data_IF_763929077885
#
_entry.id   IF_763929077885
#
_cell.length_a   1.000
_cell.length_b   1.000
_cell.length_c   1.000
_cell.angle_alpha   90.00
_cell.angle_beta   90.00
_cell.angle_gamma   90.00
#
_symmetry.space_group_name_H-M   'P 1'
#
loop_
_entity.id
_entity.type
_entity.pdbx_description
1 polymer ?
#
# COMPACT_ATOMS: atom_id res chain seq x y z
N UNK A 1 -30.23 -1.32 -13.01
CA UNK A 1 -29.92 -1.55 -11.63
C UNK A 1 -28.53 -1.97 -11.36
N UNK A 2 -27.34 -0.82 -10.91
CA UNK A 2 -25.88 -1.36 -11.14
C UNK A 2 -25.64 -1.40 -10.04
N UNK A 3 -25.30 -2.66 -9.32
CA UNK A 3 -24.49 -2.54 -8.47
C UNK A 3 -22.64 -2.25 -8.07
N UNK A 4 -23.19 -1.09 -7.10
CA UNK A 4 -21.98 -0.30 -6.29
C UNK A 4 -21.40 -1.33 -5.90
N UNK A 5 -20.24 -1.97 -5.85
CA UNK A 5 -19.46 -2.75 -5.32
C UNK A 5 -18.60 -1.78 -4.51
N UNK A 6 -19.08 -1.29 -3.89
CA UNK A 6 -18.25 -0.65 -2.35
C UNK A 6 -18.07 -1.81 -1.71
N UNK A 7 -16.98 -2.85 -2.09
CA UNK A 7 -16.26 -3.75 -1.51
C UNK A 7 -15.48 -2.84 -0.17
N UNK A 8 -16.44 -3.43 0.70
CA UNK A 8 -16.32 -2.81 1.96
C UNK A 8 -15.04 -3.23 2.97
N UNK A 9 -13.40 -2.66 2.67
CA UNK A 9 -12.54 -2.82 3.07
C UNK A 9 -12.68 -3.02 4.59
N UNK A 10 -13.14 -4.48 4.70
CA UNK A 10 -12.92 -5.38 6.09
C UNK A 10 -11.57 -4.84 6.78
N UNK A 11 -11.19 -3.92 7.59
CA UNK A 11 -10.10 -3.55 8.22
C UNK A 11 -9.91 -4.92 9.01
N UNK A 12 -9.87 -6.20 8.83
CA UNK A 12 -9.67 -6.97 10.09
C UNK A 12 -8.37 -6.56 10.49
N UNK A 13 -8.51 -5.39 11.37
CA UNK A 13 -7.44 -4.93 12.24
C UNK A 13 -7.22 -6.41 13.49
N UNK A 14 -6.53 -6.80 13.10
CA UNK A 14 -6.08 -7.85 13.93
C UNK A 14 -4.95 -7.15 15.37
N UNK A 15 -5.17 -6.52 16.38
CA UNK A 15 -4.81 -5.35 16.96
C UNK A 15 -3.91 -6.92 17.86
N UNK A 16 -2.08 -6.51 18.03
CA UNK A 16 -1.43 -7.49 18.48
C UNK A 16 -0.90 -8.54 17.71
N UNK A 17 -0.79 -8.13 16.52
CA UNK A 17 0.86 -9.17 15.87
C UNK A 17 2.05 -8.91 16.71
N UNK A 18 2.13 -9.68 17.72
CA UNK A 18 3.62 -9.49 18.37
C UNK A 18 4.99 -9.99 17.28
N UNK A 19 5.28 -9.25 16.59
CA UNK A 19 6.20 -9.73 15.12
C UNK A 19 7.62 -9.96 16.10
N UNK A 20 7.48 -11.37 16.61
CA UNK A 20 8.64 -11.55 16.63
C UNK A 20 9.82 -12.00 15.80
N UNK A 21 10.74 -10.32 15.23
CA UNK A 21 11.67 -9.74 15.40
C UNK A 21 11.75 -9.17 13.47
N UNK A 22 12.00 -7.86 13.15
CA UNK A 22 11.96 -7.90 11.75
C UNK A 22 12.09 -8.73 10.43
N UNK A 23 12.32 -9.74 10.58
CA UNK A 23 12.92 -10.97 9.30
C UNK A 23 12.15 -11.19 8.07
N UNK A 24 10.66 -10.83 8.74
CA UNK A 24 9.55 -11.25 7.66
C UNK A 24 9.67 -9.74 6.42
N UNK A 25 9.80 -8.27 7.34
CA UNK A 25 9.70 -7.25 6.67
C UNK A 25 11.11 -6.90 5.70
N UNK A 26 12.25 -7.46 6.57
CA UNK A 26 13.88 -7.24 5.59
C UNK A 26 13.75 -8.33 4.92
N UNK A 27 12.81 -9.55 4.93
CA UNK A 27 13.02 -10.69 3.90
C UNK A 27 12.20 -10.19 2.81
N UNK A 28 10.89 -9.69 3.13
CA UNK A 28 10.33 -8.78 1.65
C UNK A 28 11.28 -7.57 0.92
N UNK A 29 11.86 -7.41 1.85
CA UNK A 29 13.02 -5.96 1.05
C UNK A 29 13.65 -6.47 0.08
N UNK A 30 14.43 -7.80 0.91
CA UNK A 30 15.93 -8.15 0.08
C UNK A 30 15.37 -8.98 -0.71
N UNK A 31 14.25 -9.52 -0.89
CA UNK A 31 13.82 -10.88 -2.25
C UNK A 31 13.03 -9.94 -3.50
N UNK A 32 13.75 -8.44 -2.97
CA UNK A 32 13.12 -7.64 -4.29
C UNK A 32 11.62 -7.26 -4.33
N UNK A 33 11.19 -6.61 -2.86
CA UNK A 33 10.00 -6.54 -2.14
C UNK A 33 9.08 -7.23 -2.96
N UNK A 34 9.38 -8.81 -2.51
CA UNK A 34 8.37 -9.80 -2.51
C UNK A 34 7.36 -9.51 -1.44
N UNK A 35 5.91 -9.56 -1.83
CA UNK A 35 4.73 -8.91 -0.90
C UNK A 35 3.97 -7.90 -0.61
N UNK A 36 5.28 -6.55 -1.26
CA UNK A 36 4.91 -5.47 -1.14
C UNK A 36 4.10 -5.24 -2.16
N UNK A 37 3.04 -4.27 -2.48
CA UNK A 37 2.02 -3.53 -3.48
C UNK A 37 1.44 -2.43 -3.44
N UNK A 38 0.87 -1.73 -4.50
CA UNK A 38 0.27 -0.26 -4.38
C UNK A 38 -0.74 -0.59 -4.79
N UNK A 39 -1.67 -0.05 -3.97
CA UNK A 39 -2.78 0.66 -4.14
C UNK A 39 -2.92 2.13 -4.22
N UNK A 40 -3.96 2.56 -5.19
CA UNK A 40 -4.01 4.00 -5.91
C UNK A 40 -5.69 4.47 -5.16
N UNK A 41 -5.31 5.74 -4.34
CA UNK A 41 -6.73 6.43 -4.09
C UNK A 41 -6.47 7.12 -5.22
N UNK A 42 -7.40 7.52 -5.35
CA UNK A 42 -8.07 8.59 -6.97
C UNK A 42 -8.32 10.06 -5.96
N UNK A 43 -7.64 11.18 -6.83
CA UNK A 43 -8.21 12.60 -6.62
C UNK A 43 -9.25 13.07 -7.64
N UNK A 44 -10.35 13.19 -7.37
CA UNK A 44 -11.21 13.52 -8.08
C UNK A 44 -11.30 15.26 -8.28
N UNK A 45 -11.86 15.77 -9.38
CA UNK A 45 -12.73 17.61 -9.11
C UNK A 45 -13.70 17.12 -9.74
N UNK A 46 -14.96 17.88 -8.92
CA UNK A 46 -16.67 18.09 -9.59
C UNK A 46 -16.52 19.08 -10.53
N UNK A 47 -16.72 19.09 -11.49
CA UNK A 47 -17.28 19.98 -12.88
C UNK A 47 -18.86 20.33 -12.77
N UNK A 48 -18.52 21.89 -12.75
CA UNK A 48 -20.19 22.37 -12.94
C UNK A 48 -21.44 21.94 -13.82
N UNK A 49 -20.87 21.01 -14.94
CA UNK A 49 -22.08 20.27 -15.69
C UNK A 49 -22.17 19.08 -14.70
N UNK A 50 -21.87 18.85 -13.74
CA UNK A 50 -22.06 17.50 -12.83
C UNK A 50 -21.38 16.40 -12.47
N UNK A 51 -20.24 16.49 -13.76
CA UNK A 51 -19.29 15.44 -13.83
C UNK A 51 -18.12 15.26 -12.85
N UNK A 52 -17.49 13.78 -13.08
CA UNK A 52 -15.98 13.73 -12.06
C UNK A 52 -15.00 14.14 -12.85
N UNK A 53 -14.46 14.63 -12.72
CA UNK A 53 -12.94 14.80 -13.29
C UNK A 53 -11.65 14.11 -12.50
N UNK A 54 -11.07 13.05 -13.40
CA UNK A 54 -9.85 12.44 -12.59
C UNK A 54 -8.53 13.31 -12.47
N UNK A 55 -8.09 13.63 -11.35
CA UNK A 55 -7.29 14.84 -11.37
C UNK A 55 -5.86 14.01 -11.23
N UNK A 56 -5.86 12.86 -10.14
CA UNK A 56 -4.40 12.34 -10.03
C UNK A 56 -4.87 11.15 -9.17
N UNK A 57 -3.85 10.56 -8.41
CA UNK A 57 -3.84 9.71 -7.66
C UNK A 57 -2.92 9.49 -6.49
N UNK A 58 -3.11 9.13 -5.01
CA UNK A 58 -1.95 8.60 -4.20
C UNK A 58 -1.94 7.09 -4.19
N UNK A 59 -0.20 6.71 -4.56
CA UNK A 59 -0.15 5.46 -4.30
C UNK A 59 -0.01 5.07 -3.15
N UNK A 60 -0.36 4.27 -2.30
CA UNK A 60 -0.35 3.83 -1.23
C UNK A 60 0.19 2.25 -0.90
N UNK A 61 1.51 2.59 -0.23
CA UNK A 61 1.85 0.96 0.04
C UNK A 61 1.48 0.31 1.05
N UNK A 62 1.05 -1.43 0.85
CA UNK A 62 0.54 -2.57 1.48
C UNK A 62 1.92 -3.06 1.19
N UNK A 63 1.35 -4.07 2.75
CA UNK A 63 2.69 -5.12 2.64
C UNK A 63 1.68 -6.19 3.47
N UNK A 64 1.95 -7.42 3.01
CA UNK A 64 1.20 -8.92 3.50
C UNK A 64 2.49 -9.79 3.93
N UNK A 65 2.35 -10.46 5.17
CA UNK A 65 3.09 -11.54 5.39
C UNK A 65 2.64 -12.70 5.74
N UNK A 66 2.71 -14.08 5.29
CA UNK A 66 2.07 -14.90 5.68
C UNK A 66 2.85 -15.80 7.01
N UNK A 67 2.10 -16.35 7.49
CA UNK A 67 0.99 -16.62 7.66
C UNK A 67 -0.47 -15.22 7.97
N UNK A 68 0.14 -14.44 8.52
CA UNK A 68 -0.67 -12.90 8.99
C UNK A 68 -1.33 -12.78 8.25
N UNK A 69 -0.97 -12.42 7.01
CA UNK A 69 -1.91 -11.80 5.63
C UNK A 69 -1.39 -10.27 5.77
N UNK A 70 -2.50 -9.38 5.34
CA UNK A 70 -2.12 -8.14 5.20
C UNK A 70 -1.82 -7.37 6.66
N UNK A 71 -0.66 -6.41 6.54
CA UNK A 71 -0.30 -5.83 7.62
C UNK A 71 -0.83 -4.08 7.74
N UNK A 72 -0.87 -3.85 8.94
CA UNK A 72 -1.02 -2.26 8.72
C UNK A 72 0.38 -1.55 8.41
N UNK A 73 0.17 -0.32 7.81
CA UNK A 73 0.98 0.72 7.26
C UNK A 73 1.72 1.35 8.55
N UNK A 74 0.70 1.50 9.70
CA UNK A 74 1.06 1.86 11.21
C UNK A 74 1.97 1.34 11.95
N UNK A 75 1.95 -0.53 11.57
CA UNK A 75 2.83 -1.25 11.83
C UNK A 75 4.48 -1.17 11.03
N UNK A 76 4.44 -1.44 9.77
CA UNK A 76 5.34 -1.73 9.61
C UNK A 76 6.19 -0.80 8.57
N UNK A 77 5.82 0.23 8.92
CA UNK A 77 6.28 1.96 8.25
C UNK A 77 7.53 1.97 9.46
N UNK A 78 7.58 2.26 10.73
CA UNK A 78 8.26 2.47 11.91
C UNK A 78 9.23 1.63 11.52
N UNK A 79 9.03 0.23 11.37
CA UNK A 79 10.20 -0.49 11.42
C UNK A 79 11.01 -0.92 10.10
N UNK A 80 10.60 -0.12 8.83
CA UNK A 80 11.15 0.47 7.90
C UNK A 80 11.84 1.85 8.17
N UNK A 81 11.27 2.76 8.64
CA UNK A 81 11.95 3.70 9.18
C UNK A 81 13.39 3.47 10.01
N UNK A 82 12.74 2.77 11.05
CA UNK A 82 14.27 2.34 11.67
C UNK A 82 15.33 1.36 11.61
N UNK A 83 14.94 0.53 10.49
CA UNK A 83 15.54 -0.29 9.57
C UNK A 83 16.66 0.56 8.53
N UNK A 84 16.17 1.31 8.69
CA UNK A 84 17.11 2.13 7.11
C UNK A 84 16.76 1.63 5.63
N UNK A 85 15.79 0.51 5.66
CA UNK A 85 14.65 0.50 4.57
C UNK A 85 14.09 1.25 3.87
N UNK A 86 13.20 1.84 4.68
CA UNK A 86 12.53 2.84 3.90
C UNK A 86 13.02 3.82 2.84
N UNK A 87 14.13 4.13 2.75
CA UNK A 87 15.01 4.82 1.14
C UNK A 87 14.88 3.72 0.37
N UNK A 88 15.67 2.63 0.29
CA UNK A 88 15.32 1.29 -0.60
C UNK A 88 13.68 1.26 -1.07
N UNK A 89 12.72 0.97 0.04
CA UNK A 89 11.31 0.82 -0.57
C UNK A 89 10.84 2.35 -1.44
N UNK A 90 11.30 3.17 -0.90
CA UNK A 90 10.59 4.74 -1.33
C UNK A 90 10.84 4.86 -2.91
N UNK A 91 12.38 4.11 -3.48
CA UNK A 91 12.79 4.09 -4.75
C UNK A 91 11.78 3.59 -5.34
N UNK A 92 11.62 1.90 -5.26
CA UNK A 92 10.96 0.87 -5.57
C UNK A 92 8.80 1.37 -5.90
N UNK A 93 8.81 2.05 -4.45
CA UNK A 93 7.51 2.63 -5.04
C UNK A 93 7.40 3.83 -5.55
N UNK A 94 8.19 4.39 -6.24
CA UNK A 94 7.95 5.55 -7.40
C UNK A 94 8.43 4.93 -8.64
N UNK A 95 9.22 3.87 -8.52
CA UNK A 95 9.34 2.80 -9.72
C UNK A 95 8.44 2.31 -10.01
N UNK A 96 7.57 1.88 -9.63
CA UNK A 96 6.18 1.13 -9.35
C UNK A 96 4.99 1.69 -9.57
N UNK A 97 5.26 2.67 -9.66
CA UNK A 97 4.06 4.10 -9.27
C UNK A 97 3.69 4.42 -10.41
N UNK A 98 5.27 4.96 -11.43
CA UNK A 98 5.31 5.44 -12.72
C UNK A 98 5.37 4.22 -13.59
N UNK A 99 5.91 3.18 -13.41
CA UNK A 99 5.29 2.26 -14.39
C UNK A 99 3.62 1.89 -14.42
N UNK A 100 3.11 1.95 -13.30
CA UNK A 100 1.28 1.81 -13.54
C UNK A 100 0.82 3.00 -14.06
N UNK A 101 1.38 4.55 -13.59
CA UNK A 101 0.97 5.77 -14.68
C UNK A 101 1.05 5.44 -16.41
N UNK A 102 2.02 4.55 -16.42
CA UNK A 102 2.26 4.25 -18.21
C UNK A 102 1.38 3.87 -18.99
N UNK A 103 0.83 2.47 -18.39
CA UNK A 103 -0.31 1.73 -18.67
C UNK A 103 -1.67 2.52 -18.71
#
# INVERSE_FOLDING_TARGET
AAGSGMEHFSLVYQPFVRFEEGGGLQQSARSGMEHFSLVYQPFVRFEEGGGLQLVGAEALLRWSCEPIGPVSPVEFIPLLESSGLIAQLGRWVLEEAVTTCKR
#
